data_IF_309984082063
#
_entry.id   IF_309984082063
#
_cell.length_a   1.000
_cell.length_b   1.000
_cell.length_c   1.000
_cell.angle_alpha   90.00
_cell.angle_beta   90.00
_cell.angle_gamma   90.00
#
_symmetry.space_group_name_H-M   'P 1'
#
loop_
_entity.id
_entity.type
_entity.pdbx_description
1 polymer ?
#
# COMPACT_ATOMS: atom_id res chain seq x y z
N UNK A 1 33.08 30.02 -26.70
CA UNK A 1 32.53 29.05 -27.55
C UNK A 1 31.60 28.33 -26.35
N UNK A 2 30.34 28.97 -26.00
CA UNK A 2 29.28 27.71 -25.05
C UNK A 2 28.07 26.96 -25.83
N UNK A 3 28.86 25.63 -25.55
CA UNK A 3 28.09 24.19 -26.51
C UNK A 3 26.53 24.83 -26.02
N UNK A 4 26.11 24.52 -26.77
CA UNK A 4 23.85 24.52 -26.57
C UNK A 4 24.34 22.91 -26.56
N UNK A 5 23.65 22.27 -25.37
CA UNK A 5 23.13 21.24 -25.26
C UNK A 5 21.81 20.57 -26.40
N UNK A 6 21.64 20.38 -27.83
CA UNK A 6 20.28 19.62 -28.17
C UNK A 6 20.10 18.48 -27.59
N UNK A 7 18.40 18.24 -27.73
CA UNK A 7 18.06 17.19 -26.96
C UNK A 7 16.29 17.55 -27.80
N UNK A 8 16.40 16.88 -28.80
CA UNK A 8 15.01 16.35 -29.63
C UNK A 8 14.24 15.07 -28.88
N UNK A 9 12.94 15.07 -28.43
CA UNK A 9 12.03 13.82 -28.41
C UNK A 9 10.65 14.74 -28.80
N UNK A 10 10.22 14.32 -29.92
CA UNK A 10 8.63 14.20 -30.55
C UNK A 10 8.65 13.17 -30.74
N UNK A 11 7.80 12.16 -30.00
CA UNK A 11 7.17 11.19 -30.36
C UNK A 11 5.85 11.20 -30.41
N UNK A 12 5.31 11.30 -32.11
CA UNK A 12 3.88 11.27 -31.97
C UNK A 12 2.94 9.70 -31.90
N UNK A 13 1.90 9.32 -31.27
CA UNK A 13 0.89 8.27 -31.36
C UNK A 13 -0.61 8.36 -31.28
N UNK A 14 -1.20 7.91 -32.35
CA UNK A 14 -2.62 7.71 -32.82
C UNK A 14 -3.22 7.53 -31.74
N UNK A 15 -4.79 8.07 -31.60
CA UNK A 15 -6.36 7.84 -31.39
C UNK A 15 -6.14 6.22 -31.11
N UNK A 16 -6.85 5.68 -29.86
CA UNK A 16 -7.32 5.50 -29.20
C UNK A 16 -7.97 5.16 -28.02
N UNK A 17 -9.41 5.16 -27.93
CA UNK A 17 -9.84 5.78 -26.47
C UNK A 17 -9.62 4.84 -25.22
N UNK A 18 -8.23 5.19 -24.50
CA UNK A 18 -8.18 4.28 -23.59
C UNK A 18 -6.81 5.21 -22.67
N UNK A 19 -7.66 5.81 -21.57
CA UNK A 19 -6.87 6.62 -20.83
C UNK A 19 -5.61 5.68 -20.15
N UNK A 20 -5.09 4.56 -20.42
CA UNK A 20 -3.89 3.95 -20.50
C UNK A 20 -2.85 4.46 -21.50
N UNK A 21 -2.93 5.57 -22.00
CA UNK A 21 -2.11 6.35 -23.15
C UNK A 21 -2.11 8.15 -23.09
N UNK A 22 -2.20 8.53 -22.05
CA UNK A 22 -1.80 9.70 -21.29
C UNK A 22 0.00 9.86 -21.55
N UNK A 23 0.44 10.24 -23.01
CA UNK A 23 1.63 10.75 -22.69
C UNK A 23 1.96 11.95 -22.20
N UNK A 24 2.47 11.97 -21.09
CA UNK A 24 2.54 13.31 -19.92
C UNK A 24 3.57 13.91 -20.55
N UNK A 25 3.49 15.30 -20.92
CA UNK A 25 4.75 16.06 -21.31
C UNK A 25 5.12 17.10 -19.65
N UNK A 26 5.83 15.85 -19.08
CA UNK A 26 6.53 17.14 -18.16
C UNK A 26 7.90 17.62 -18.69
N UNK A 27 7.46 19.59 -18.13
CA UNK A 27 8.10 20.28 -18.75
C UNK A 27 8.63 21.37 -17.77
N UNK A 28 9.83 21.12 -16.93
CA UNK A 28 10.30 22.44 -16.00
C UNK A 28 10.48 23.97 -16.69
N UNK A 29 10.39 24.06 -17.57
CA UNK A 29 10.33 25.57 -17.81
C UNK A 29 9.39 25.72 -19.24
N UNK A 30 9.50 25.63 -20.45
CA UNK A 30 8.65 25.91 -21.81
C UNK A 30 8.33 24.48 -22.15
N UNK A 31 7.15 24.72 -23.03
CA UNK A 31 6.70 23.45 -23.67
C UNK A 31 6.37 24.06 -25.34
N UNK A 32 6.48 23.30 -26.13
CA UNK A 32 6.09 23.40 -27.12
C UNK A 32 5.56 22.06 -28.33
N UNK A 33 4.05 22.44 -28.31
CA UNK A 33 3.11 21.65 -28.82
C UNK A 33 2.67 21.84 -30.13
N UNK A 34 2.71 20.59 -30.87
CA UNK A 34 2.57 20.68 -32.48
C UNK A 34 1.42 19.53 -32.63
N UNK A 35 0.64 20.38 -33.81
CA UNK A 35 -1.05 20.14 -33.96
C UNK A 35 -0.14 18.85 -35.27
N UNK A 36 -0.42 17.82 -35.15
CA UNK A 36 0.02 16.78 -36.18
C UNK A 36 -1.20 16.39 -37.66
N UNK A 37 -0.07 16.36 -38.39
CA UNK A 37 -1.24 15.88 -39.85
C UNK A 37 -1.59 17.69 -40.04
N UNK A 38 -1.13 19.11 -39.71
CA UNK A 38 -1.53 20.38 -40.00
C UNK A 38 -1.10 20.90 -41.11
N UNK A 39 -2.24 20.30 -42.46
CA UNK A 39 -2.06 20.63 -43.58
C UNK A 39 -3.31 22.09 -43.38
N UNK A 40 -3.64 23.34 -43.24
CA UNK A 40 -4.60 24.32 -43.62
C UNK A 40 -4.71 24.74 -42.13
N UNK A 41 -5.74 25.36 -41.79
CA UNK A 41 -6.07 26.42 -40.66
C UNK A 41 -6.59 25.42 -39.31
N UNK A 42 -6.09 25.88 -38.26
CA UNK A 42 -6.37 25.29 -36.90
C UNK A 42 -6.58 26.12 -35.66
N UNK A 43 -7.60 25.37 -35.07
CA UNK A 43 -7.76 26.36 -33.98
C UNK A 43 -7.28 25.34 -32.40
N UNK A 44 -6.74 26.00 -31.73
CA UNK A 44 -6.65 25.74 -30.10
C UNK A 44 -7.65 25.75 -29.26
N UNK A 45 -7.36 24.84 -28.04
CA UNK A 45 -7.96 24.91 -27.17
C UNK A 45 -7.27 24.49 -25.68
N UNK A 46 -7.39 24.88 -24.42
CA UNK A 46 -7.12 24.68 -23.54
C UNK A 46 -8.38 24.31 -22.47
N UNK A 47 -8.59 23.24 -21.95
CA UNK A 47 -9.52 22.66 -21.27
C UNK A 47 -11.02 22.76 -21.64
N UNK A 48 -10.91 22.95 -23.49
CA UNK A 48 -12.09 23.33 -23.85
C UNK A 48 -12.86 24.91 -24.50
N UNK A 49 -11.62 25.29 -23.62
CA UNK A 49 -11.62 27.09 -23.90
C UNK A 49 -10.72 27.46 -25.09
N UNK A 50 -11.04 28.10 -26.33
CA UNK A 50 -10.36 28.96 -27.33
C UNK A 50 -9.55 29.58 -27.13
N UNK A 51 -8.52 28.87 -27.03
CA UNK A 51 -7.03 29.84 -26.89
C UNK A 51 -6.47 30.58 -28.22
N UNK A 52 -6.53 31.99 -27.88
CA UNK A 52 -5.83 33.11 -28.25
C UNK A 52 -4.28 33.49 -28.06
N UNK A 53 -3.81 34.01 -29.32
CA UNK A 53 -2.61 34.47 -28.77
C UNK A 53 -1.84 35.22 -27.98
N UNK A 54 -1.15 35.31 -27.38
CA UNK A 54 -0.32 35.78 -26.15
C UNK A 54 -1.57 35.91 -25.48
N UNK A 55 -2.61 34.86 -25.05
CA UNK A 55 -3.48 34.39 -23.50
C UNK A 55 -2.33 34.01 -22.05
N UNK A 56 -3.11 34.39 -21.07
CA UNK A 56 -2.78 34.82 -19.93
C UNK A 56 -1.19 35.62 -19.48
N UNK A 57 -1.57 36.75 -20.18
CA UNK A 57 -0.56 37.61 -20.08
C UNK A 57 0.71 37.56 -20.71
N UNK A 58 0.54 36.52 -21.91
CA UNK A 58 1.69 36.09 -22.75
C UNK A 58 2.34 35.19 -22.88
N UNK A 59 1.66 34.41 -21.58
CA UNK A 59 2.36 32.93 -21.41
C UNK A 59 2.43 31.66 -22.61
N UNK A 60 1.40 32.19 -23.18
CA UNK A 60 0.58 30.99 -24.21
C UNK A 60 0.53 31.73 -26.16
N UNK A 61 1.67 31.52 -26.46
CA UNK A 61 1.63 32.15 -27.73
C UNK A 61 1.14 31.06 -28.70
N UNK A 62 0.40 30.94 -29.79
CA UNK A 62 -0.27 30.65 -30.73
C UNK A 62 -0.10 30.72 -32.02
N UNK A 63 0.78 30.28 -32.68
CA UNK A 63 1.24 30.21 -34.24
C UNK A 63 0.73 29.16 -34.95
N UNK A 64 -0.35 29.21 -36.06
CA UNK A 64 -1.34 28.44 -36.34
C UNK A 64 -0.48 26.76 -35.58
N UNK A 65 -0.28 26.06 -36.25
CA UNK A 65 -0.13 24.66 -35.66
C UNK A 65 0.79 24.17 -34.79
N UNK A 66 1.18 24.97 -34.41
CA UNK A 66 2.58 25.27 -33.01
C UNK A 66 2.03 26.43 -31.83
N UNK A 67 2.01 25.67 -30.98
CA UNK A 67 1.50 26.58 -29.57
C UNK A 67 3.12 26.23 -28.60
N UNK A 68 3.09 27.38 -28.34
CA UNK A 68 4.44 27.72 -27.31
C UNK A 68 3.74 28.41 -26.23
N UNK A 69 4.80 27.45 -24.65
CA UNK A 69 4.06 28.10 -22.80
C UNK A 69 4.94 28.20 -22.94
N UNK A 70 5.46 29.42 -22.82
CA UNK A 70 6.65 29.81 -22.19
C UNK A 70 6.94 29.76 -20.65
N UNK A 71 6.00 29.28 -19.93
CA UNK A 71 6.51 28.66 -18.04
C UNK A 71 5.13 27.94 -17.87
N UNK A 72 5.13 26.33 -17.59
CA UNK A 72 5.10 25.33 -17.38
C UNK A 72 4.65 25.72 -16.11
N UNK A 73 3.16 26.02 -15.48
CA UNK A 73 2.80 26.40 -14.29
C UNK A 73 1.23 26.87 -14.59
N UNK A 74 0.35 26.48 -13.24
CA UNK A 74 -0.83 26.61 -13.66
C UNK A 74 -0.83 28.87 -13.85
N UNK A 75 -1.54 29.17 -14.70
CA UNK A 75 -2.94 28.80 -14.86
C UNK A 75 -2.90 27.44 -16.01
N UNK A 76 -1.74 27.45 -16.60
CA UNK A 76 -1.79 26.92 -18.29
C UNK A 76 -1.57 25.61 -18.08
N UNK A 77 -1.70 24.93 -16.91
CA UNK A 77 -1.81 23.71 -17.31
C UNK A 77 -3.15 23.18 -17.64
N UNK A 78 -3.55 21.50 -18.52
CA UNK A 78 -4.48 21.18 -18.95
C UNK A 78 -4.24 20.37 -20.18
N UNK A 79 -5.44 20.59 -20.71
CA UNK A 79 -5.71 19.62 -21.97
C UNK A 79 -5.42 20.30 -23.20
N UNK A 80 -4.56 20.51 -23.66
CA UNK A 80 -4.73 21.47 -24.86
C UNK A 80 -4.87 20.30 -26.22
N UNK A 81 -5.99 20.75 -26.89
CA UNK A 81 -6.48 20.05 -28.17
C UNK A 81 -6.28 20.92 -29.23
N UNK A 82 -6.00 20.28 -30.43
CA UNK A 82 -6.20 21.28 -32.14
C UNK A 82 -7.32 20.68 -32.58
N UNK A 83 -7.80 21.47 -33.30
CA UNK A 83 -9.24 21.33 -33.93
C UNK A 83 -9.04 21.96 -35.33
N UNK A 84 -9.66 20.80 -36.03
CA UNK A 84 -9.78 21.60 -37.71
C UNK A 84 -11.03 21.61 -38.33
N UNK A 85 -11.68 21.68 -39.05
CA UNK A 85 -13.62 22.17 -39.17
C UNK A 85 -14.27 21.39 -38.18
N UNK A 86 -14.14 21.94 -37.26
CA UNK A 86 -15.16 21.52 -36.23
C UNK A 86 -14.84 19.99 -35.16
N UNK A 87 -13.55 19.18 -36.01
CA UNK A 87 -13.36 18.02 -35.23
C UNK A 87 -11.70 18.04 -34.14
N UNK A 88 -11.63 17.26 -33.26
CA UNK A 88 -10.43 17.18 -33.14
C UNK A 88 -9.73 16.46 -33.18
N UNK A 89 -8.35 16.99 -33.64
CA UNK A 89 -7.19 16.20 -34.54
C UNK A 89 -6.17 15.51 -33.48
N UNK A 90 -5.86 16.09 -32.26
CA UNK A 90 -4.83 15.77 -31.27
C UNK A 90 -5.51 15.97 -30.19
N UNK A 91 -4.81 15.61 -29.47
CA UNK A 91 -4.66 16.32 -27.62
C UNK A 91 -3.27 16.33 -27.10
N UNK A 92 -3.01 16.86 -26.26
CA UNK A 92 -1.54 16.78 -25.47
C UNK A 92 -1.98 17.25 -24.06
N UNK A 93 -1.94 16.44 -23.02
CA UNK A 93 -1.64 16.87 -21.42
C UNK A 93 -0.65 17.77 -20.63
N UNK A 94 -0.51 19.22 -20.47
CA UNK A 94 0.38 19.54 -20.30
C UNK A 94 0.45 19.50 -18.62
N UNK A 95 1.26 18.78 -18.11
CA UNK A 95 1.51 18.54 -16.25
C UNK A 95 2.39 18.68 -15.93
N UNK A 96 2.35 19.21 -14.37
CA UNK A 96 3.47 20.10 -13.99
C UNK A 96 3.91 18.74 -12.90
N UNK A 97 5.48 18.37 -12.62
CA UNK A 97 6.05 17.78 -11.52
C UNK A 97 5.81 18.01 -10.48
N UNK A 98 5.81 17.34 -9.20
CA UNK A 98 5.68 17.78 -7.83
C UNK A 98 6.32 16.80 -7.33
N UNK A 99 7.36 17.58 -6.43
CA UNK A 99 8.63 16.75 -5.93
C UNK A 99 8.00 16.74 -4.48
N UNK A 100 6.88 16.30 -4.11
CA UNK A 100 6.32 16.09 -2.70
C UNK A 100 6.51 14.50 -2.08
N UNK A 101 7.80 14.23 -1.66
CA UNK A 101 8.65 13.42 -0.76
C UNK A 101 7.76 12.98 -0.30
N UNK A 102 7.20 13.88 0.84
CA UNK A 102 6.72 13.17 2.01
C UNK A 102 4.74 12.16 1.41
N UNK A 103 4.54 12.58 0.70
CA UNK A 103 3.16 11.56 0.38
C UNK A 103 3.33 10.39 0.11
N UNK A 104 5.01 9.89 -0.20
CA UNK A 104 5.39 8.87 -0.49
C UNK A 104 5.33 7.59 0.79
N UNK A 105 5.03 8.24 2.10
CA UNK A 105 5.10 8.40 3.55
C UNK A 105 4.29 7.44 3.71
N UNK A 106 3.03 7.51 2.93
CA UNK A 106 1.69 7.03 3.35
C UNK A 106 1.68 5.50 2.18
N UNK A 107 2.55 5.10 1.73
CA UNK A 107 2.47 4.59 0.56
C UNK A 107 2.80 3.37 1.18
N UNK A 108 2.33 2.30 1.75
CA UNK A 108 3.16 1.05 2.25
C UNK A 108 2.67 -0.41 1.76
N UNK A 109 4.08 -0.72 1.93
CA UNK A 109 3.99 -1.99 1.21
C UNK A 109 4.36 -3.54 2.20
N UNK A 110 3.62 -4.37 1.73
CA UNK A 110 3.82 -5.36 2.86
C UNK A 110 3.78 -6.95 1.77
N UNK A 111 4.61 -7.89 2.36
CA UNK A 111 4.76 -9.23 1.84
C UNK A 111 4.18 -10.19 2.96
N UNK A 112 3.69 -10.85 2.83
CA UNK A 112 2.41 -12.07 3.83
C UNK A 112 4.13 -13.18 3.88
N UNK A 113 4.64 -13.32 2.84
CA UNK A 113 5.85 -14.10 2.66
C UNK A 113 7.12 -13.99 1.88
N UNK A 114 7.76 -15.23 1.55
CA UNK A 114 8.77 -14.82 0.27
C UNK A 114 8.24 -15.17 -1.12
N UNK A 115 7.05 -15.79 -0.97
CA UNK A 115 6.24 -15.62 -2.19
C UNK A 115 6.66 -14.86 -3.37
N UNK A 116 6.05 -14.70 -4.21
CA UNK A 116 6.44 -14.25 -5.53
C UNK A 116 5.58 -12.67 -5.60
N UNK A 117 5.10 -12.46 -4.11
CA UNK A 117 3.95 -11.31 -4.20
C UNK A 117 3.70 -10.41 -2.77
N UNK A 118 3.31 -9.06 -3.37
CA UNK A 118 3.55 -8.23 -2.15
C UNK A 118 1.97 -7.64 -2.44
N UNK A 119 2.28 -6.80 -1.04
CA UNK A 119 0.97 -5.90 -1.53
C UNK A 119 1.16 -4.15 -1.35
N UNK A 120 0.97 -3.37 -2.24
CA UNK A 120 1.04 -1.83 -1.68
C UNK A 120 -0.15 -1.29 -1.16
N UNK A 121 -0.49 -0.46 -0.59
CA UNK A 121 -1.64 0.03 0.29
C UNK A 121 -1.55 1.81 0.28
N UNK A 122 -1.67 2.39 -0.73
CA UNK A 122 -1.65 4.25 -0.20
C UNK A 122 -2.81 4.59 0.09
N UNK A 123 -2.62 5.38 1.31
CA UNK A 123 -4.01 5.68 1.80
C UNK A 123 -4.05 7.39 2.03
N UNK A 124 -4.84 7.95 1.42
CA UNK A 124 -5.32 9.06 2.04
C UNK A 124 -4.11 10.20 1.35
N UNK A 125 -4.02 9.75 -0.17
CA UNK A 125 -3.08 10.51 -0.88
C UNK A 125 -3.74 11.96 -1.70
N UNK A 126 -4.63 11.52 -2.05
CA UNK A 126 -5.56 12.66 -2.53
C UNK A 126 -5.21 12.82 -4.30
N UNK A 127 -4.51 11.75 -4.42
CA UNK A 127 -4.54 11.35 -6.22
C UNK A 127 -5.71 10.98 -6.49
N UNK A 128 -5.84 11.39 -7.90
CA UNK A 128 -7.50 10.54 -8.52
C UNK A 128 -7.18 9.05 -9.06
N UNK A 129 -5.76 9.15 -9.42
CA UNK A 129 -5.16 7.44 -10.26
C UNK A 129 -3.38 7.64 -9.47
N UNK A 130 -3.19 6.53 -9.58
CA UNK A 130 -1.79 5.83 -9.60
C UNK A 130 -1.94 4.71 -9.87
N UNK A 131 -0.36 4.66 -10.30
CA UNK A 131 0.20 3.27 -11.22
C UNK A 131 1.60 3.00 -10.62
N UNK A 132 1.79 1.59 -10.17
CA UNK A 132 3.05 1.24 -9.97
C UNK A 132 4.31 0.24 -10.72
N UNK A 133 5.42 0.36 -10.77
CA UNK A 133 6.32 -0.48 -11.12
C UNK A 133 7.24 -1.21 -10.69
N UNK A 134 7.73 -2.40 -10.54
CA UNK A 134 8.83 -2.64 -9.83
C UNK A 134 10.20 -2.87 -10.61
N UNK A 135 9.95 -3.17 -11.90
CA UNK A 135 10.85 -2.86 -12.68
C UNK A 135 11.84 -1.52 -13.20
N UNK A 136 12.65 -0.90 -12.75
CA UNK A 136 13.38 0.55 -13.26
C UNK A 136 13.66 0.08 -14.60
N UNK A 137 13.89 -0.66 -14.70
CA UNK A 137 15.28 -0.78 -16.45
C UNK A 137 13.84 -0.69 -17.46
N UNK A 138 12.55 -1.03 -17.14
CA UNK A 138 11.28 -1.57 -18.24
C UNK A 138 11.57 -0.15 -18.77
N UNK A 139 11.79 0.18 -19.84
CA UNK A 139 11.63 1.14 -20.94
C UNK A 139 10.46 1.48 -21.52
N UNK A 140 9.84 0.19 -21.93
CA UNK A 140 8.87 -0.20 -23.18
C UNK A 140 7.64 0.48 -22.74
N UNK A 141 6.67 0.64 -23.79
CA UNK A 141 5.47 0.89 -23.72
C UNK A 141 4.23 -0.67 -22.94
N UNK A 142 5.63 -1.59 -23.32
CA UNK A 142 4.62 -2.80 -22.78
C UNK A 142 5.17 -3.12 -20.89
N UNK A 143 5.71 -2.37 -20.29
CA UNK A 143 5.87 -2.78 -18.79
C UNK A 143 4.51 -2.79 -17.87
N UNK A 144 4.70 -3.98 -17.23
CA UNK A 144 3.78 -4.26 -16.37
C UNK A 144 3.08 -3.13 -15.18
N UNK A 145 2.88 -1.89 -15.86
CA UNK A 145 2.43 -1.13 -14.50
C UNK A 145 1.09 -1.29 -13.72
N UNK A 146 0.97 -1.41 -12.88
CA UNK A 146 -0.09 -1.85 -12.04
C UNK A 146 -1.10 -0.46 -11.43
N UNK A 147 -1.74 -0.15 -12.22
CA UNK A 147 -2.98 0.93 -12.36
C UNK A 147 -3.88 0.78 -11.31
N UNK A 148 -4.39 1.65 -10.55
CA UNK A 148 -5.31 1.25 -9.42
C UNK A 148 -6.08 3.55 -9.45
N UNK A 149 -7.16 2.95 -9.43
CA UNK A 149 -7.90 4.30 -9.39
C UNK A 149 -9.14 4.27 -7.89
N UNK A 150 -9.46 5.51 -7.56
CA UNK A 150 -9.82 5.67 -6.32
C UNK A 150 -9.59 6.70 -5.30
N UNK A 151 -10.46 7.24 -4.85
CA UNK A 151 -10.52 8.80 -4.34
C UNK A 151 -10.12 8.95 -2.79
N UNK A 152 -9.74 7.81 -2.33
CA UNK A 152 -9.23 7.69 -1.28
C UNK A 152 -7.90 6.77 -0.50
N UNK A 153 -8.46 5.46 -0.76
CA UNK A 153 -7.22 4.29 -0.86
C UNK A 153 -7.33 3.63 -2.18
N UNK A 154 -6.22 3.52 -2.19
CA UNK A 154 -5.08 2.96 -3.60
C UNK A 154 -4.78 1.16 -2.86
N UNK A 155 -4.69 0.12 -3.77
CA UNK A 155 -4.42 -0.72 -3.50
C UNK A 155 -3.81 -1.52 -5.23
N UNK A 156 -3.11 -2.09 -4.83
CA UNK A 156 -1.34 -3.06 -5.44
C UNK A 156 -1.30 -3.64 -4.90
N UNK A 157 -1.20 -4.90 -6.21
CA UNK A 157 -0.65 -6.30 -5.86
C UNK A 157 0.60 -6.45 -6.96
N UNK A 158 2.09 -6.72 -6.73
CA UNK A 158 2.64 -6.47 -7.08
C UNK A 158 3.36 -8.19 -7.47
N UNK A 159 4.09 -8.05 -8.57
CA UNK A 159 4.71 -9.55 -8.77
C UNK A 159 6.21 -9.14 -8.39
N UNK A 160 6.90 -10.51 -8.32
CA UNK A 160 8.59 -10.37 -8.49
C UNK A 160 9.15 -11.44 -8.04
N UNK A 161 10.25 -11.65 -9.19
CA UNK A 161 11.07 -12.83 -9.78
C UNK A 161 12.08 -13.27 -8.83
N UNK A 162 12.26 -12.69 -7.37
CA UNK A 162 13.19 -12.96 -6.57
C UNK A 162 13.27 -14.29 -6.04
N UNK A 163 14.09 -15.02 -5.39
CA UNK A 163 13.91 -16.24 -5.34
C UNK A 163 13.68 -16.47 -3.51
N UNK A 164 13.03 -17.44 -3.20
CA UNK A 164 13.09 -17.34 -1.95
C UNK A 164 14.03 -17.94 -1.05
N UNK A 165 15.06 -18.40 -1.34
CA UNK A 165 16.01 -19.05 -0.35
C UNK A 165 17.83 -17.90 -1.11
N UNK A 166 17.47 -17.05 -1.72
CA UNK A 166 18.66 -15.97 -2.15
C UNK A 166 18.65 -15.18 -0.97
N UNK A 167 19.75 -14.72 -0.39
CA UNK A 167 19.67 -13.26 -0.02
C UNK A 167 19.80 -12.21 -1.28
N UNK A 168 18.78 -11.77 -0.59
CA UNK A 168 18.87 -9.94 -1.20
C UNK A 168 20.03 -8.82 -1.74
N UNK A 169 20.77 -9.07 -2.53
CA UNK A 169 22.07 -8.54 -2.13
C UNK A 169 21.72 -6.80 -3.25
N UNK A 170 21.04 -6.56 -3.15
CA UNK A 170 20.24 -5.25 -3.84
C UNK A 170 18.36 -4.85 -3.85
N UNK A 171 18.19 -3.99 -3.06
CA UNK A 171 17.02 -3.04 -2.98
C UNK A 171 16.21 -3.43 -4.06
N UNK A 172 14.87 -3.70 -4.11
CA UNK A 172 13.84 -3.38 -5.29
C UNK A 172 13.55 -2.23 -5.39
N UNK A 173 13.56 -1.24 -6.55
CA UNK A 173 13.30 0.07 -7.07
C UNK A 173 11.58 -0.18 -7.61
N UNK A 174 11.03 0.83 -6.78
CA UNK A 174 9.04 0.62 -7.38
C UNK A 174 8.93 2.11 -7.47
N UNK A 175 9.16 2.27 -8.70
CA UNK A 175 8.33 3.24 -9.48
C UNK A 175 6.86 3.33 -9.54
N UNK A 176 6.94 5.08 -8.77
CA UNK A 176 5.39 5.42 -8.89
C UNK A 176 5.18 6.66 -9.18
N UNK A 177 3.94 6.53 -9.82
CA UNK A 177 3.38 7.68 -10.55
C UNK A 177 2.21 7.75 -9.93
N UNK A 178 1.62 9.17 -10.22
CA UNK A 178 0.28 9.61 -9.35
C UNK A 178 -0.38 10.83 -10.17
N UNK A 179 -1.43 11.11 -10.36
CA UNK A 179 -1.83 12.04 -10.94
C UNK A 179 -3.15 13.04 -9.96
N UNK A 180 -3.11 14.04 -9.61
CA UNK A 180 -3.92 15.07 -9.04
C UNK A 180 -4.26 16.69 -9.78
N UNK A 181 -5.22 16.34 -10.57
CA UNK A 181 -5.29 17.42 -11.43
C UNK A 181 -4.35 17.33 -12.37
N UNK A 182 -3.73 18.57 -12.81
CA UNK A 182 -2.65 18.72 -13.45
C UNK A 182 -1.31 18.40 -12.97
N UNK A 183 -1.45 17.80 -11.85
CA UNK A 183 0.00 17.79 -11.13
C UNK A 183 0.67 15.75 -11.21
N UNK A 184 1.30 15.59 -11.02
CA UNK A 184 2.18 13.90 -11.51
C UNK A 184 3.35 14.26 -10.37
N UNK A 185 3.25 13.77 -9.54
CA UNK A 185 4.19 12.89 -8.72
C UNK A 185 4.74 11.71 -9.86
N UNK A 186 6.18 12.00 -9.51
CA UNK A 186 6.94 11.23 -9.97
C UNK A 186 7.99 10.48 -9.05
N UNK A 187 8.10 9.49 -8.25
CA UNK A 187 8.89 9.40 -7.39
C UNK A 187 9.45 8.01 -7.59
N UNK A 188 10.24 7.28 -6.56
CA UNK A 188 10.70 5.96 -6.56
C UNK A 188 10.98 5.78 -5.20
N UNK A 189 10.25 3.95 -4.64
CA UNK A 189 10.92 3.82 -3.42
C UNK A 189 11.54 2.45 -3.19
N UNK A 190 12.67 2.45 -2.74
CA UNK A 190 13.13 1.75 -2.39
C UNK A 190 13.63 0.75 -1.45
N UNK A 191 13.18 -0.90 -1.57
CA UNK A 191 13.39 -1.57 -0.40
C UNK A 191 13.76 -2.91 -0.50
N UNK A 192 13.79 -3.57 0.68
CA UNK A 192 14.43 -5.15 0.50
C UNK A 192 12.98 -5.91 0.57
N UNK A 193 12.37 -6.91 -0.02
CA UNK A 193 11.68 -7.72 0.32
C UNK A 193 11.76 -8.23 1.66
N UNK A 194 12.69 -8.51 2.29
CA UNK A 194 12.41 -9.43 3.51
C UNK A 194 12.68 -7.98 4.85
N UNK A 195 12.37 -6.70 4.45
CA UNK A 195 12.12 -5.32 5.36
C UNK A 195 10.77 -5.15 5.22
N UNK A 196 10.10 -5.71 4.14
CA UNK A 196 8.52 -5.67 3.99
C UNK A 196 7.75 -6.65 4.63
N UNK A 197 8.74 -8.04 4.83
CA UNK A 197 7.59 -9.02 5.19
C UNK A 197 7.13 -8.94 6.82
N UNK A 198 5.80 -9.21 6.68
CA UNK A 198 4.73 -9.35 7.64
C UNK A 198 3.91 -10.45 7.63
N UNK A 199 4.18 -11.56 8.22
CA UNK A 199 3.37 -12.78 8.40
C UNK A 199 1.71 -12.73 8.38
N UNK A 200 0.74 -12.99 8.03
CA UNK A 200 -0.33 -13.09 8.43
C UNK A 200 -0.41 -13.79 10.07
N UNK A 201 -1.53 -13.63 10.62
CA UNK A 201 -1.33 -13.92 12.38
C UNK A 201 -1.62 -15.52 11.97
N UNK A 202 -1.05 -15.97 12.94
CA UNK A 202 -0.62 -17.68 13.27
C UNK A 202 -1.65 -18.34 14.02
N UNK A 203 -1.87 -19.22 13.63
CA UNK A 203 -2.76 -20.27 13.87
C UNK A 203 -2.60 -20.96 14.97
N UNK A 204 -3.45 -20.62 16.33
CA UNK A 204 -3.71 -21.49 18.04
C UNK A 204 -4.78 -22.63 17.27
N UNK A 205 -3.72 -23.88 17.86
CA UNK A 205 -4.31 -24.85 17.85
C UNK A 205 -4.82 -25.38 19.06
N UNK A 206 -4.28 -25.07 19.91
CA UNK A 206 -4.96 -25.27 20.97
C UNK A 206 -3.81 -25.05 22.78
N UNK A 207 -3.99 -25.89 23.46
CA UNK A 207 -3.19 -25.62 24.94
C UNK A 207 -3.46 -26.79 25.35
N UNK A 208 -2.59 -27.70 26.08
CA UNK A 208 -2.24 -28.57 26.80
C UNK A 208 -1.49 -28.33 28.88
N UNK A 209 -2.10 -29.25 29.49
CA UNK A 209 -1.95 -28.80 30.88
C UNK A 209 -0.54 -29.58 31.14
N UNK A 210 0.72 -28.51 31.51
CA UNK A 210 1.52 -29.51 31.94
C UNK A 210 2.39 -29.35 33.28
N UNK A 211 1.61 -29.50 34.14
CA UNK A 211 2.03 -29.32 35.64
C UNK A 211 1.75 -27.84 36.13
N UNK A 212 2.47 -26.79 36.63
CA UNK A 212 2.08 -25.35 36.82
C UNK A 212 1.48 -24.61 35.61
N UNK A 213 1.74 -24.40 34.09
CA UNK A 213 2.21 -24.64 32.97
C UNK A 213 1.19 -24.87 32.22
N UNK A 214 0.64 -24.10 31.24
CA UNK A 214 0.08 -24.22 29.72
C UNK A 214 1.13 -23.91 28.70
N UNK A 215 1.01 -25.79 27.83
CA UNK A 215 1.51 -25.31 26.54
C UNK A 215 0.82 -24.97 25.90
N UNK A 216 1.12 -24.09 25.01
CA UNK A 216 0.43 -23.62 23.85
C UNK A 216 1.49 -23.93 22.46
N UNK A 217 -0.04 -24.66 21.67
CA UNK A 217 0.49 -25.40 20.26
C UNK A 217 0.25 -24.04 19.48
N UNK A 218 1.13 -23.43 18.85
CA UNK A 218 0.98 -22.57 17.75
C UNK A 218 1.27 -23.07 16.19
N UNK A 219 0.85 -23.06 15.02
CA UNK A 219 1.06 -23.43 13.74
C UNK A 219 1.45 -22.03 13.18
N UNK A 220 2.64 -22.35 11.70
CA UNK A 220 2.61 -21.01 11.01
C UNK A 220 1.14 -20.62 10.26
N UNK A 221 1.00 -19.54 9.54
CA UNK A 221 -0.26 -18.97 9.16
C UNK A 221 -0.63 -19.72 7.65
N UNK A 222 -1.21 -20.13 7.03
CA UNK A 222 -1.41 -21.12 5.43
C UNK A 222 -0.35 -20.35 4.50
N UNK A 223 -0.52 -18.84 4.16
CA UNK A 223 0.02 -18.18 3.92
C UNK A 223 1.62 -17.81 3.81
N UNK A 224 2.03 -18.56 4.96
CA UNK A 224 3.60 -18.45 4.95
C UNK A 224 4.71 -19.58 4.45
N UNK A 225 5.82 -19.21 3.67
CA UNK A 225 6.74 -19.84 2.50
C UNK A 225 6.88 -21.22 3.93
N UNK A 226 7.05 -22.56 2.71
CA UNK A 226 7.12 -23.24 3.14
C UNK A 226 8.94 -24.33 2.31
N UNK A 227 9.92 -24.95 2.87
CA UNK A 227 9.11 -25.64 4.12
C UNK A 227 8.95 -24.56 5.80
N UNK A 228 8.32 -25.26 6.47
CA UNK A 228 9.08 -24.28 7.66
C UNK A 228 10.01 -24.50 8.82
N UNK A 229 11.04 -26.06 7.97
CA UNK A 229 11.93 -25.84 8.58
C UNK A 229 13.31 -24.72 8.00
N UNK A 230 13.39 -24.39 7.22
CA UNK A 230 13.98 -23.09 6.52
C UNK A 230 13.43 -22.07 7.06
N UNK A 231 12.11 -21.73 6.68
CA UNK A 231 11.05 -20.38 7.03
C UNK A 231 10.22 -20.38 8.13
N UNK A 232 11.55 -20.21 9.07
CA UNK A 232 11.25 -20.62 10.38
C UNK A 232 10.70 -19.15 11.07
N UNK A 233 9.13 -19.48 12.06
CA UNK A 233 8.72 -18.41 12.58
C UNK A 233 9.26 -18.38 14.28
N UNK A 234 9.38 -17.15 14.55
CA UNK A 234 9.48 -17.00 15.96
C UNK A 234 8.12 -16.21 16.68
N UNK A 235 7.14 -16.88 18.19
CA UNK A 235 6.31 -16.41 18.38
C UNK A 235 6.36 -15.39 19.54
N UNK A 236 5.60 -14.61 19.53
CA UNK A 236 5.09 -13.95 20.75
C UNK A 236 3.52 -14.28 21.17
N UNK A 237 3.24 -14.56 22.45
CA UNK A 237 2.20 -15.00 23.69
C UNK A 237 2.04 -14.04 24.53
N UNK A 238 0.83 -13.30 23.94
CA UNK A 238 0.03 -12.67 25.13
C UNK A 238 -0.64 -13.37 26.03
N UNK A 239 -0.90 -13.30 27.30
CA UNK A 239 -2.05 -14.02 27.89
C UNK A 239 -2.32 -12.86 29.39
N UNK A 240 -3.49 -13.18 29.81
CA UNK A 240 -4.27 -12.24 31.12
C UNK A 240 -4.19 -13.11 31.82
N UNK A 241 -3.63 -12.77 33.18
CA UNK A 241 -3.53 -13.37 34.69
C UNK A 241 -5.23 -13.51 35.30
N UNK A 242 -5.34 -14.29 35.51
CA UNK A 242 -6.69 -14.77 36.36
C UNK A 242 -6.63 -13.95 37.81
N UNK A 243 -5.27 -13.66 38.33
CA UNK A 243 -5.68 -13.36 40.06
C UNK A 243 -5.38 -11.58 39.89
N UNK A 244 -5.39 -11.27 39.10
CA UNK A 244 -5.35 -9.61 38.73
C UNK A 244 -5.68 -8.89 37.44
N UNK A 245 -5.90 -9.76 36.28
CA UNK A 245 -6.36 -9.46 35.28
C UNK A 245 -5.32 -8.37 34.37
N UNK A 246 -4.02 -8.80 34.70
CA UNK A 246 -3.11 -7.85 34.00
C UNK A 246 -2.24 -9.01 32.73
N UNK A 247 -2.22 -8.46 31.82
CA UNK A 247 -1.48 -8.67 30.59
C UNK A 247 -0.07 -8.54 30.29
N UNK A 248 0.34 -9.94 30.19
CA UNK A 248 1.99 -10.37 29.81
C UNK A 248 2.03 -10.97 28.71
N UNK A 249 3.14 -10.53 28.18
CA UNK A 249 4.04 -11.17 26.94
C UNK A 249 4.89 -11.60 27.35
N UNK A 250 5.08 -12.92 26.46
CA UNK A 250 6.81 -14.03 26.56
C UNK A 250 6.79 -14.42 25.14
N UNK A 251 7.98 -14.67 24.39
CA UNK A 251 8.50 -15.31 23.66
C UNK A 251 8.44 -17.38 24.10
N UNK A 252 8.07 -17.55 24.87
CA UNK A 252 7.54 -18.91 25.87
C UNK A 252 6.50 -19.72 25.04
N UNK A 253 6.21 -20.61 24.55
CA UNK A 253 4.91 -21.15 24.44
C UNK A 253 4.53 -21.98 25.75
N UNK A 254 5.44 -22.20 26.84
CA UNK A 254 5.00 -22.34 28.13
C UNK A 254 4.74 -21.23 29.27
N UNK A 255 3.55 -21.04 29.62
CA UNK A 255 2.72 -19.89 29.82
C UNK A 255 2.04 -20.05 31.68
N UNK A 256 1.48 -19.76 31.99
CA UNK A 256 1.77 -19.77 33.52
C UNK A 256 0.14 -20.56 33.48
N UNK A 257 -0.64 -21.33 34.41
CA UNK A 257 -1.91 -21.91 34.28
C UNK A 257 -3.07 -20.86 34.86
N UNK A 258 -2.41 -20.07 35.24
CA UNK A 258 -3.01 -18.98 36.24
C UNK A 258 -4.06 -17.87 35.49
N UNK A 259 -4.13 -18.32 34.00
CA UNK A 259 -4.79 -17.34 33.10
C UNK A 259 -5.96 -17.71 32.43
N UNK A 260 -6.78 -16.11 31.98
CA UNK A 260 -8.20 -16.12 31.19
C UNK A 260 -8.37 -16.79 29.98
N UNK A 261 -7.02 -15.48 29.03
CA UNK A 261 -7.18 -15.79 27.75
C UNK A 261 -5.91 -15.55 27.31
N UNK A 262 -5.19 -15.89 26.07
CA UNK A 262 -4.22 -15.64 25.81
C UNK A 262 -4.19 -15.67 23.99
N UNK A 263 -3.43 -14.97 23.59
CA UNK A 263 -3.65 -14.97 21.80
C UNK A 263 -1.86 -14.84 21.24
N UNK A 264 -1.36 -14.82 20.46
CA UNK A 264 -0.66 -15.14 19.32
C UNK A 264 -0.17 -14.21 18.74
N UNK A 265 0.95 -13.84 18.22
CA UNK A 265 1.20 -13.72 16.92
C UNK A 265 2.96 -14.20 16.19
N UNK A 266 3.56 -13.49 15.07
CA UNK A 266 4.78 -14.59 15.26
C UNK A 266 5.02 -13.18 14.10
N UNK A 267 6.71 -13.77 13.87
CA UNK A 267 7.40 -12.86 12.92
C UNK A 267 8.49 -13.88 12.39
N UNK A 268 8.93 -13.60 11.03
CA UNK A 268 10.38 -13.96 10.93
C UNK A 268 11.33 -14.39 11.91
N UNK A 269 12.29 -15.34 12.08
CA UNK A 269 12.92 -15.48 13.10
C UNK A 269 14.45 -14.84 12.99
N UNK A 270 14.27 -15.13 11.64
CA UNK A 270 16.86 -14.85 11.34
C UNK A 270 16.41 -13.42 10.78
N UNK A 271 15.29 -12.85 10.13
CA UNK A 271 15.36 -11.38 9.74
C UNK A 271 14.58 -10.52 10.56
N UNK A 272 15.06 -9.04 10.26
CA UNK A 272 14.01 -8.31 11.00
C UNK A 272 13.25 -7.99 10.27
N UNK A 273 11.92 -8.69 10.41
CA UNK A 273 10.75 -8.35 10.31
C UNK A 273 9.72 -7.70 10.57
N UNK A 274 8.50 -7.69 10.39
CA UNK A 274 7.27 -6.80 11.22
C UNK A 274 6.62 -7.83 12.01
N UNK A 275 6.25 -7.39 12.97
CA UNK A 275 5.10 -8.53 13.67
C UNK A 275 4.10 -8.71 13.21
N UNK A 276 3.28 -10.08 12.97
CA UNK A 276 2.01 -10.55 12.35
C UNK A 276 1.07 -9.11 13.42
N UNK A 277 -0.08 -9.39 13.02
CA UNK A 277 -1.08 -8.75 13.71
C UNK A 277 -1.42 -9.93 14.65
N UNK A 278 -2.26 -9.82 16.25
CA UNK A 278 -2.53 -10.68 17.20
C UNK A 278 -3.87 -11.81 16.94
N UNK A 279 -3.75 -12.70 16.89
CA UNK A 279 -4.77 -13.99 16.93
C UNK A 279 -5.51 -13.34 17.80
N UNK A 280 -7.01 -13.83 17.08
CA UNK A 280 -7.83 -14.16 18.27
C UNK A 280 -7.81 -14.08 19.57
N UNK A 281 -8.30 -14.00 20.02
CA UNK A 281 -8.26 -14.35 21.93
C UNK A 281 -8.86 -15.59 21.87
N UNK A 282 -7.87 -16.50 22.51
CA UNK A 282 -8.31 -18.10 22.90
C UNK A 282 -8.63 -18.05 24.53
N UNK A 283 -9.39 -18.83 24.70
CA UNK A 283 -10.56 -18.28 26.59
C UNK A 283 -10.06 -19.80 27.09
N UNK A 284 -9.11 -19.66 28.02
CA UNK A 284 -8.76 -21.26 28.74
C UNK A 284 -10.19 -21.47 29.82
N UNK A 285 -11.07 -22.53 29.06
CA UNK A 285 -12.15 -22.97 30.03
C UNK A 285 -11.70 -23.14 30.92
N UNK A 286 -12.15 -23.10 32.74
CA UNK A 286 -11.89 -23.27 33.71
C UNK A 286 -12.87 -24.99 33.91
N UNK A 287 -12.53 -25.54 34.48
CA UNK A 287 -13.20 -26.77 34.86
C UNK A 287 -14.27 -26.29 35.77
N UNK A 288 -15.10 -25.61 35.60
CA UNK A 288 -16.73 -25.61 36.83
C UNK A 288 -16.46 -26.77 37.73
N UNK A 289 -16.26 -26.11 38.66
CA UNK A 289 -16.23 -27.12 39.62
C UNK A 289 -18.10 -27.06 39.79
N UNK A 290 -18.68 -28.25 39.64
CA UNK A 290 -20.10 -28.52 39.79
C UNK A 290 -20.19 -28.40 41.67
N UNK A 291 -20.56 -27.25 42.09
CA UNK A 291 -21.08 -27.41 43.40
C UNK A 291 -22.11 -28.58 43.66
N UNK A 292 -21.73 -30.08 44.13
CA UNK A 292 -22.72 -30.52 44.45
C UNK A 292 -22.96 -30.12 45.91
N UNK A 293 -24.49 -29.32 45.69
CA UNK A 293 -24.92 -29.09 47.06
C UNK A 293 -24.97 -29.91 48.14
N UNK A 294 -24.47 -30.01 48.81
CA UNK A 294 -24.31 -30.69 50.41
C UNK A 294 -23.69 -30.03 51.49
N UNK A 295 -25.43 -29.84 52.15
CA UNK A 295 -25.76 -29.49 53.33
C UNK A 295 -25.19 -28.14 54.03
N UNK A 296 -26.57 -27.84 55.10
CA UNK A 296 -26.40 -27.33 56.10
C UNK A 296 -28.33 -26.83 56.09
N UNK A 297 -28.47 -27.32 57.84
CA UNK A 297 -29.68 -26.63 58.26
C UNK A 297 -31.10 -27.23 58.70
N UNK A 298 -31.08 -28.11 59.27
CA UNK A 298 -31.84 -27.91 60.51
C UNK A 298 -32.14 -28.79 61.35
N UNK A 299 -31.45 -29.01 62.64
CA UNK A 299 -32.01 -29.89 64.01
C UNK A 299 -32.35 -28.95 64.63
N UNK A 300 -33.59 -28.81 65.04
CA UNK A 300 -34.15 -27.46 66.11
C UNK A 300 -34.17 -28.79 67.78
N UNK A 301 -33.17 -27.94 68.33
CA UNK A 301 -33.55 -28.21 69.65
C UNK A 301 -34.34 -27.49 70.25
N UNK A 302 -35.60 -27.85 70.99
CA UNK A 302 -36.72 -27.40 71.62
C UNK A 302 -36.83 -27.89 73.18
N UNK A 303 -36.61 -26.69 74.29
CA UNK A 303 -36.54 -27.29 75.66
C UNK A 303 -36.72 -25.66 75.98
N UNK A 304 -38.02 -25.66 76.45
CA UNK A 304 -39.03 -25.19 77.08
C UNK A 304 -38.61 -23.33 78.28
N UNK A 305 -39.57 -22.78 78.38
CA UNK A 305 -39.95 -22.21 79.56
C UNK A 305 -41.63 -21.83 79.48
N UNK A 306 -42.25 -22.07 80.52
CA UNK A 306 -43.77 -21.61 81.15
C UNK A 306 -43.41 -20.37 82.03
N UNK A 307 -43.90 -19.26 81.89
CA UNK A 307 -44.78 -19.00 83.66
C UNK A 307 -45.76 -18.35 83.83
N UNK A 308 -46.51 -18.73 84.64
CA UNK A 308 -47.87 -18.65 85.45
C UNK A 308 -49.02 -19.19 85.26
#
# INVERSE_FOLDING_TARGET
MRMVPTVWAAMTYKCTGNMDKALDVTATQQATLSCENADGEVTWTLNGEVLKDRAFGGLVRVDGPSVTVEEVDDPVLGEYACWRAGKKISSTYLLQEVEEADDLESLKCHAKSYDCVFTCIWRNSGYSVARLLLDPNCESESCPWVTSRGHSTFHFEMSHSLSPYAEEVSMQELRVEALKHFYILKTTKQFFLRDIIRPDSPRVLGHAEVGPQLRVTVAPPETWSSPQSFFSLENEIEYVLKDNGERQQTSCLLIPRKISKFRARCRDAFVPSAWSQWSQWNNVKGKKKKCQNTRCGNKKNNRSKKPL
#
